data_IF_987500125967
#
_entry.id   IF_987500125967
#
_cell.length_a   1.000
_cell.length_b   1.000
_cell.length_c   1.000
_cell.angle_alpha   90.00
_cell.angle_beta   90.00
_cell.angle_gamma   90.00
#
_symmetry.space_group_name_H-M   'P 1'
#
loop_
_entity.id
_entity.type
_entity.pdbx_description
1 polymer ?
2 non-polymer ?
3 non-polymer ?
4 water ?
#
# COMPACT_ATOMS: atom_id res chain seq x y z
N UNK A 4 -5.01 6.75 22.20
CA UNK A 4 -5.41 5.50 21.56
C UNK A 4 -4.32 4.44 21.70
N UNK A 5 -3.28 4.54 20.88
CA UNK A 5 -2.30 3.46 20.74
C UNK A 5 -1.15 3.59 21.75
N UNK A 6 -0.64 2.45 22.24
CA UNK A 6 0.48 2.49 23.16
C UNK A 6 1.75 3.10 22.54
N UNK A 7 2.63 3.53 23.43
CA UNK A 7 3.81 4.30 23.05
C UNK A 7 5.05 3.48 22.78
N UNK A 8 6.09 4.19 22.33
CA UNK A 8 7.38 3.61 22.00
C UNK A 8 7.94 2.80 23.16
N UNK A 9 8.47 1.63 22.86
CA UNK A 9 9.21 0.83 23.84
C UNK A 9 10.66 0.72 23.38
N UNK A 10 11.60 0.77 24.35
CA UNK A 10 13.00 0.54 24.06
C UNK A 10 13.57 -0.47 25.05
N UNK A 11 14.17 -1.51 24.51
CA UNK A 11 14.64 -2.66 25.28
C UNK A 11 16.06 -3.07 24.87
N UNK A 12 16.96 -3.26 25.84
CA UNK A 12 18.31 -3.74 25.51
C UNK A 12 18.32 -5.22 25.16
N UNK A 13 18.91 -5.60 24.03
CA UNK A 13 18.99 -7.04 23.69
C UNK A 13 20.42 -7.59 23.63
N UNK A 14 21.41 -6.69 23.59
CA UNK A 14 22.83 -7.03 23.67
C UNK A 14 23.54 -5.73 24.02
N UNK A 15 24.83 -5.81 24.36
CA UNK A 15 25.59 -4.60 24.72
C UNK A 15 25.55 -3.63 23.53
N UNK A 16 25.03 -2.44 23.78
CA UNK A 16 24.90 -1.43 22.73
C UNK A 16 23.98 -1.77 21.58
N UNK A 17 23.00 -2.63 21.83
CA UNK A 17 22.01 -2.92 20.81
C UNK A 17 20.67 -2.92 21.48
N UNK A 18 19.81 -2.04 21.01
CA UNK A 18 18.48 -1.82 21.59
C UNK A 18 17.37 -2.09 20.59
N UNK A 19 16.37 -2.87 20.99
CA UNK A 19 15.18 -3.08 20.17
C UNK A 19 14.17 -1.99 20.48
N UNK A 20 13.66 -1.31 19.45
CA UNK A 20 12.61 -0.34 19.67
C UNK A 20 11.30 -0.90 19.04
N UNK A 21 10.19 -0.66 19.71
CA UNK A 21 8.94 -1.25 19.31
C UNK A 21 7.92 -0.17 19.34
N UNK A 22 7.20 -0.01 18.24
CA UNK A 22 6.17 1.04 18.15
C UNK A 22 4.94 0.46 17.52
N UNK A 23 3.81 1.14 17.72
CA UNK A 23 2.52 0.57 17.38
C UNK A 23 1.69 1.37 16.35
N UNK A 24 0.84 0.65 15.64
CA UNK A 24 -0.20 1.29 14.83
C UNK A 24 -1.43 0.40 14.74
N UNK A 25 -2.60 1.00 14.60
CA UNK A 25 -3.76 0.26 14.14
C UNK A 25 -3.66 0.11 12.65
N UNK A 26 -4.02 -1.05 12.13
CA UNK A 26 -4.04 -1.30 10.68
C UNK A 26 -5.33 -2.00 10.26
N UNK A 27 -6.12 -1.44 9.35
CA UNK A 27 -7.44 -2.03 9.07
C UNK A 27 -7.27 -3.43 8.50
N UNK A 28 -7.90 -4.40 9.14
CA UNK A 28 -7.79 -5.79 8.74
C UNK A 28 -6.80 -6.58 9.59
N UNK A 29 -6.03 -5.87 10.41
CA UNK A 29 -4.96 -6.50 11.16
C UNK A 29 -5.05 -6.13 12.64
N UNK A 30 -5.87 -5.12 12.96
CA UNK A 30 -5.97 -4.63 14.33
C UNK A 30 -4.74 -3.84 14.81
N UNK A 31 -4.46 -3.95 16.10
CA UNK A 31 -3.32 -3.29 16.71
C UNK A 31 -2.10 -4.13 16.42
N UNK A 32 -1.10 -3.53 15.74
CA UNK A 32 0.10 -4.19 15.29
C UNK A 32 1.33 -3.45 15.87
N UNK A 33 2.40 -4.18 16.20
CA UNK A 33 3.63 -3.53 16.62
C UNK A 33 4.70 -3.72 15.52
N UNK A 34 5.71 -2.88 15.55
CA UNK A 34 6.81 -2.96 14.59
C UNK A 34 8.12 -2.79 15.29
N UNK A 35 9.14 -3.56 14.88
CA UNK A 35 10.47 -3.53 15.49
C UNK A 35 11.47 -2.71 14.68
N UNK A 36 12.43 -2.13 15.37
CA UNK A 36 13.64 -1.63 14.71
C UNK A 36 14.77 -1.74 15.73
N UNK A 37 15.98 -1.30 15.38
CA UNK A 37 17.08 -1.31 16.35
C UNK A 37 17.70 0.06 16.52
N UNK A 38 18.35 0.23 17.65
CA UNK A 38 19.32 1.29 17.80
C UNK A 38 20.65 0.57 18.10
N UNK A 39 21.65 0.85 17.28
CA UNK A 39 22.95 0.23 17.42
C UNK A 39 24.03 1.28 17.74
N UNK A 40 24.83 0.97 18.74
CA UNK A 40 25.87 1.86 19.21
C UNK A 40 27.27 1.36 18.91
N UNK A 41 28.10 2.28 18.43
CA UNK A 41 29.52 2.08 18.29
C UNK A 41 30.26 3.38 18.63
N UNK A 42 31.14 3.30 19.64
CA UNK A 42 31.97 4.46 19.98
C UNK A 42 31.14 5.67 20.32
N UNK A 43 30.03 5.47 21.00
CA UNK A 43 29.21 6.58 21.42
C UNK A 43 28.23 7.04 20.36
N UNK A 44 28.39 6.57 19.12
CA UNK A 44 27.47 6.96 18.05
C UNK A 44 26.33 5.97 17.91
N UNK A 45 25.12 6.48 17.71
CA UNK A 45 23.90 5.65 17.57
C UNK A 45 23.36 5.64 16.15
N UNK A 46 23.07 4.45 15.64
CA UNK A 46 22.49 4.36 14.30
C UNK A 46 21.13 3.71 14.44
N UNK A 47 20.10 4.33 13.85
CA UNK A 47 18.75 3.75 13.85
C UNK A 47 18.52 2.84 12.66
N UNK A 48 18.17 1.59 12.93
CA UNK A 48 17.71 0.66 11.91
C UNK A 48 16.16 0.57 11.95
N UNK A 49 15.58 1.25 10.96
CA UNK A 49 14.12 1.45 10.72
C UNK A 49 13.54 2.44 11.70
N UNK A 50 12.78 3.41 11.18
CA UNK A 50 12.14 4.35 12.06
C UNK A 50 10.97 3.67 12.77
N UNK A 51 10.55 4.26 13.87
CA UNK A 51 9.26 3.87 14.47
C UNK A 51 8.10 4.19 13.50
N UNK A 52 6.91 3.70 13.83
CA UNK A 52 5.73 3.82 12.99
C UNK A 52 5.05 5.18 13.05
N UNK A 53 5.67 6.18 13.65
CA UNK A 53 5.06 7.51 13.74
C UNK A 53 6.09 8.60 13.96
N UNK A 54 5.74 9.81 13.56
CA UNK A 54 6.58 10.99 13.80
C UNK A 54 6.80 11.16 15.29
N UNK A 55 5.70 11.09 16.04
CA UNK A 55 5.78 11.23 17.50
C UNK A 55 6.79 10.26 18.09
N UNK A 56 6.66 8.99 17.75
CA UNK A 56 7.54 7.98 18.35
C UNK A 56 8.98 8.07 17.80
N UNK A 57 9.16 8.59 16.59
CA UNK A 57 10.50 8.81 16.06
C UNK A 57 11.15 9.91 16.90
N UNK A 58 10.44 11.01 17.15
CA UNK A 58 10.97 12.03 18.07
C UNK A 58 11.27 11.44 19.44
N UNK A 59 10.40 10.56 19.95
CA UNK A 59 10.64 9.97 21.27
C UNK A 59 11.90 9.14 21.29
N UNK A 60 12.19 8.47 20.17
CA UNK A 60 13.34 7.59 20.08
C UNK A 60 14.60 8.42 20.06
N UNK A 61 14.56 9.50 19.29
CA UNK A 61 15.71 10.38 19.15
C UNK A 61 15.98 11.06 20.48
N UNK A 62 14.91 11.43 21.19
CA UNK A 62 15.07 12.01 22.51
C UNK A 62 15.67 11.00 23.51
N UNK A 63 15.23 9.76 23.43
CA UNK A 63 15.77 8.70 24.27
C UNK A 63 17.29 8.57 24.03
N UNK A 64 17.68 8.48 22.77
CA UNK A 64 19.09 8.39 22.38
C UNK A 64 19.90 9.57 22.91
N UNK A 65 19.37 10.78 22.80
CA UNK A 65 20.11 11.94 23.27
C UNK A 65 20.20 11.94 24.79
N UNK A 66 19.14 11.49 25.47
CA UNK A 66 19.12 11.45 26.93
C UNK A 66 20.12 10.43 27.50
N UNK A 67 20.40 9.39 26.73
CA UNK A 67 21.45 8.44 27.09
C UNK A 67 22.85 8.98 26.69
N UNK A 68 22.90 10.21 26.18
CA UNK A 68 24.16 10.87 25.84
C UNK A 68 24.88 10.13 24.73
N UNK A 69 24.12 9.56 23.79
CA UNK A 69 24.69 9.07 22.55
C UNK A 69 24.65 10.16 21.48
N UNK A 70 25.57 10.08 20.53
CA UNK A 70 25.56 10.93 19.35
C UNK A 70 24.72 10.26 18.25
N UNK A 71 23.75 10.94 17.70
CA UNK A 71 22.94 10.29 16.65
C UNK A 71 23.61 10.46 15.32
N UNK A 72 23.87 9.35 14.64
CA UNK A 72 24.61 9.34 13.40
C UNK A 72 23.72 9.30 12.15
N UNK A 73 22.54 8.68 12.28
CA UNK A 73 21.66 8.50 11.13
C UNK A 73 20.66 7.35 11.25
N UNK A 74 19.87 7.17 10.21
CA UNK A 74 18.92 6.07 10.16
C UNK A 74 18.97 5.40 8.79
N UNK A 75 18.72 4.10 8.77
CA UNK A 75 18.48 3.39 7.55
C UNK A 75 17.05 2.76 7.59
N UNK A 76 16.32 2.83 6.47
CA UNK A 76 15.01 2.16 6.38
C UNK A 76 15.12 0.97 5.43
N UNK A 77 14.60 -0.18 5.85
CA UNK A 77 14.92 -1.43 5.16
C UNK A 77 13.88 -1.84 4.11
N UNK A 78 12.73 -1.15 4.09
CA UNK A 78 11.94 -1.11 2.85
C UNK A 78 11.00 0.07 2.95
N UNK A 79 10.15 0.26 1.94
CA UNK A 79 9.38 1.49 1.84
C UNK A 79 8.17 1.63 2.78
N UNK A 80 7.66 0.52 3.33
CA UNK A 80 6.40 0.57 4.12
C UNK A 80 6.48 1.51 5.32
N UNK A 81 5.34 2.11 5.61
CA UNK A 81 5.21 3.13 6.63
C UNK A 81 5.71 2.69 8.02
N UNK A 82 5.65 1.39 8.32
CA UNK A 82 6.12 0.94 9.63
C UNK A 82 7.64 1.14 9.81
N UNK A 83 8.39 1.33 8.73
CA UNK A 83 9.86 1.46 8.82
C UNK A 83 10.39 2.82 8.32
N UNK A 84 9.51 3.61 7.72
CA UNK A 84 9.84 4.90 7.12
C UNK A 84 9.04 6.07 7.67
N UNK A 85 8.15 5.85 8.64
CA UNK A 85 7.25 6.94 9.03
C UNK A 85 8.02 8.15 9.51
N UNK A 86 9.19 7.93 10.09
CA UNK A 86 9.91 9.02 10.69
C UNK A 86 10.92 9.71 9.80
N UNK A 87 11.04 9.25 8.55
CA UNK A 87 12.03 9.84 7.65
C UNK A 87 11.87 11.35 7.47
N UNK A 88 10.64 11.82 7.28
CA UNK A 88 10.39 13.24 7.14
C UNK A 88 10.84 14.03 8.35
N UNK A 89 10.49 13.54 9.55
CA UNK A 89 10.85 14.26 10.75
C UNK A 89 12.38 14.29 10.89
N UNK A 90 13.04 13.19 10.56
CA UNK A 90 14.49 13.09 10.72
C UNK A 90 15.18 14.02 9.71
N UNK A 91 14.68 14.01 8.48
CA UNK A 91 15.14 14.90 7.45
C UNK A 91 15.08 16.34 7.91
N UNK A 92 13.95 16.69 8.53
CA UNK A 92 13.76 18.01 9.06
C UNK A 92 14.77 18.43 10.11
N UNK A 93 15.32 17.45 10.82
CA UNK A 93 16.29 17.72 11.88
C UNK A 93 17.72 17.57 11.37
N UNK A 94 17.83 17.44 10.05
CA UNK A 94 19.09 17.14 9.37
C UNK A 94 19.85 15.97 9.99
N UNK A 95 19.10 14.98 10.47
CA UNK A 95 19.63 13.67 10.75
C UNK A 95 19.63 12.83 9.47
N UNK A 96 20.81 12.44 8.99
CA UNK A 96 20.89 11.68 7.74
C UNK A 96 20.08 10.37 7.72
N UNK A 97 19.19 10.30 6.74
CA UNK A 97 18.38 9.13 6.47
C UNK A 97 18.93 8.41 5.25
N UNK A 98 18.96 7.10 5.35
CA UNK A 98 19.42 6.24 4.27
C UNK A 98 18.30 5.28 3.82
N UNK A 99 18.32 4.93 2.54
CA UNK A 99 17.54 3.82 2.02
C UNK A 99 18.19 3.34 0.74
N UNK A 100 17.80 2.19 0.22
CA UNK A 100 18.30 1.81 -1.10
C UNK A 100 17.70 2.75 -2.19
N UNK A 101 18.37 2.86 -3.33
CA UNK A 101 17.83 3.66 -4.45
C UNK A 101 16.42 3.15 -4.83
N UNK A 102 16.22 1.83 -4.79
CA UNK A 102 14.94 1.21 -5.15
C UNK A 102 13.85 1.61 -4.14
N UNK A 103 14.19 1.51 -2.87
CA UNK A 103 13.26 1.94 -1.85
C UNK A 103 12.87 3.42 -2.08
N UNK A 104 13.85 4.28 -2.35
CA UNK A 104 13.56 5.70 -2.60
C UNK A 104 12.69 5.89 -3.83
N UNK A 105 12.82 5.03 -4.83
CA UNK A 105 12.03 5.20 -6.04
C UNK A 105 10.58 4.88 -5.75
N UNK A 106 10.36 3.88 -4.88
CA UNK A 106 9.02 3.48 -4.47
C UNK A 106 8.38 4.61 -3.67
N UNK A 107 9.09 5.11 -2.67
CA UNK A 107 8.65 6.27 -1.92
C UNK A 107 8.30 7.43 -2.87
N UNK A 108 9.15 7.70 -3.85
CA UNK A 108 8.87 8.83 -4.73
C UNK A 108 7.60 8.61 -5.55
N UNK A 109 7.49 7.43 -6.13
CA UNK A 109 6.36 7.08 -6.96
C UNK A 109 5.05 7.20 -6.17
N UNK A 110 5.12 6.92 -4.86
CA UNK A 110 3.94 6.99 -3.98
C UNK A 110 3.70 8.37 -3.35
N UNK A 111 4.46 9.38 -3.77
CA UNK A 111 4.28 10.74 -3.25
C UNK A 111 4.84 10.98 -1.85
N UNK A 112 5.72 10.10 -1.43
CA UNK A 112 6.26 10.12 -0.08
C UNK A 112 7.64 10.75 0.01
N UNK A 113 7.95 11.27 1.20
CA UNK A 113 9.27 11.78 1.54
C UNK A 113 10.31 10.69 1.29
N UNK A 114 11.38 11.03 0.58
CA UNK A 114 12.51 10.11 0.38
C UNK A 114 13.61 10.24 1.44
N UNK A 115 14.37 9.18 1.66
CA UNK A 115 15.61 9.31 2.45
C UNK A 115 16.60 10.23 1.72
N UNK A 116 17.46 10.89 2.48
CA UNK A 116 18.39 11.88 1.93
C UNK A 116 19.52 11.21 1.18
N UNK A 117 20.01 10.07 1.67
CA UNK A 117 21.09 9.36 0.99
C UNK A 117 20.61 8.01 0.54
N UNK A 118 21.02 7.60 -0.66
CA UNK A 118 20.71 6.23 -1.05
C UNK A 118 21.90 5.52 -1.67
N UNK A 119 21.76 4.21 -1.79
CA UNK A 119 22.79 3.39 -2.36
C UNK A 119 22.22 2.37 -3.33
N UNK A 120 22.97 2.14 -4.41
CA UNK A 120 22.69 1.11 -5.40
C UNK A 120 23.48 -0.13 -5.02
N UNK A 121 23.16 -1.25 -5.62
CA UNK A 121 23.98 -2.44 -5.38
C UNK A 121 23.47 -3.28 -4.23
N UNK A 122 23.87 -4.55 -4.21
CA UNK A 122 23.30 -5.49 -3.27
C UNK A 122 23.90 -5.44 -1.89
N UNK A 123 25.03 -4.74 -1.73
CA UNK A 123 25.63 -4.55 -0.41
C UNK A 123 26.16 -3.11 -0.20
N UNK A 124 26.28 -2.75 1.08
CA UNK A 124 26.54 -1.40 1.48
C UNK A 124 26.97 -1.52 2.91
N UNK A 125 27.77 -0.58 3.39
CA UNK A 125 28.16 -0.58 4.78
C UNK A 125 28.02 0.82 5.34
N UNK A 126 27.70 0.89 6.62
CA UNK A 126 27.44 2.13 7.32
C UNK A 126 28.21 2.16 8.64
N UNK A 127 28.35 3.35 9.17
CA UNK A 127 29.02 3.59 10.44
C UNK A 127 30.39 2.85 10.51
N UNK A 128 31.26 3.16 9.56
CA UNK A 128 32.63 2.57 9.49
C UNK A 128 32.59 1.05 9.50
N UNK A 129 31.59 0.52 8.81
CA UNK A 129 31.47 -0.90 8.57
C UNK A 129 30.88 -1.63 9.76
N UNK A 130 30.47 -0.90 10.78
CA UNK A 130 29.81 -1.53 11.94
C UNK A 130 28.48 -2.16 11.52
N UNK A 131 27.82 -1.59 10.51
CA UNK A 131 26.61 -2.18 9.93
C UNK A 131 26.87 -2.60 8.49
N UNK A 132 26.49 -3.82 8.14
CA UNK A 132 26.59 -4.27 6.77
C UNK A 132 25.17 -4.51 6.32
N UNK A 133 24.86 -3.92 5.17
CA UNK A 133 23.53 -3.99 4.56
C UNK A 133 23.58 -4.94 3.38
N UNK A 134 22.54 -5.75 3.24
CA UNK A 134 22.46 -6.74 2.18
C UNK A 134 21.06 -6.86 1.59
N UNK A 135 21.00 -6.88 0.27
CA UNK A 135 19.76 -7.21 -0.42
C UNK A 135 19.72 -8.69 -0.83
N UNK A 136 18.86 -9.47 -0.20
CA UNK A 136 18.78 -10.90 -0.50
C UNK A 136 17.93 -11.21 -1.72
N UNK A 137 17.21 -10.23 -2.22
CA UNK A 137 16.27 -10.47 -3.31
C UNK A 137 14.88 -10.25 -2.75
N UNK A 138 13.86 -10.38 -3.60
CA UNK A 138 12.52 -10.04 -3.16
C UNK A 138 11.96 -11.04 -2.17
N UNK A 139 11.01 -10.61 -1.35
CA UNK A 139 10.33 -11.47 -0.37
C UNK A 139 9.05 -10.81 0.09
N UNK A 140 9.08 -10.29 1.32
CA UNK A 140 8.03 -9.43 1.83
C UNK A 140 7.67 -8.34 0.81
N UNK A 141 8.73 -7.73 0.23
CA UNK A 141 8.60 -6.73 -0.82
C UNK A 141 9.78 -6.86 -1.77
N UNK A 142 9.71 -6.17 -2.90
CA UNK A 142 10.76 -6.22 -3.87
C UNK A 142 12.02 -5.56 -3.32
N UNK A 143 11.88 -4.62 -2.38
CA UNK A 143 13.06 -3.81 -1.97
C UNK A 143 13.65 -4.22 -0.63
N UNK A 144 13.10 -5.24 0.03
CA UNK A 144 13.43 -5.47 1.44
C UNK A 144 14.94 -5.76 1.59
N UNK A 145 15.51 -5.10 2.59
CA UNK A 145 16.91 -5.25 2.97
C UNK A 145 17.05 -5.87 4.37
N UNK A 146 18.20 -6.52 4.60
CA UNK A 146 18.62 -6.93 5.94
C UNK A 146 19.89 -6.25 6.36
N UNK A 147 20.11 -6.16 7.67
CA UNK A 147 21.28 -5.47 8.21
C UNK A 147 21.98 -6.31 9.22
N UNK A 148 23.26 -6.53 8.99
CA UNK A 148 24.11 -7.43 9.75
C UNK A 148 25.03 -6.61 10.61
N UNK A 149 25.13 -7.01 11.88
CA UNK A 149 26.07 -6.41 12.81
C UNK A 149 27.18 -7.43 13.07
N UNK A 150 28.29 -7.32 12.33
CA UNK A 150 29.23 -8.45 12.34
C UNK A 150 29.87 -8.65 13.71
N UNK A 151 30.01 -7.56 14.44
CA UNK A 151 30.71 -7.64 15.69
C UNK A 151 29.93 -8.45 16.74
N UNK A 152 28.60 -8.37 16.72
CA UNK A 152 27.80 -9.15 17.66
C UNK A 152 27.01 -10.29 16.97
N UNK A 153 27.23 -10.49 15.68
CA UNK A 153 26.54 -11.52 14.89
C UNK A 153 25.00 -11.46 15.06
N UNK A 154 24.48 -10.22 15.03
CA UNK A 154 23.05 -9.94 15.09
C UNK A 154 22.57 -9.60 13.68
N UNK A 155 21.57 -10.31 13.21
CA UNK A 155 20.96 -10.00 11.94
C UNK A 155 19.58 -9.36 12.13
N UNK A 156 19.43 -8.12 11.66
CA UNK A 156 18.12 -7.50 11.59
C UNK A 156 17.47 -7.89 10.26
N UNK A 157 16.46 -8.74 10.32
CA UNK A 157 15.82 -9.28 9.14
C UNK A 157 14.77 -8.36 8.57
N UNK A 158 14.23 -7.47 9.38
CA UNK A 158 13.08 -6.70 8.97
C UNK A 158 11.93 -7.61 8.54
N UNK A 159 11.01 -7.05 7.78
CA UNK A 159 9.77 -7.81 7.55
C UNK A 159 10.00 -8.90 6.54
N UNK A 160 11.21 -8.98 5.99
CA UNK A 160 11.65 -10.09 5.17
C UNK A 160 11.71 -11.38 5.98
N UNK A 161 11.84 -11.23 7.30
CA UNK A 161 11.98 -12.39 8.20
C UNK A 161 10.80 -12.42 9.13
N UNK A 162 10.17 -13.59 9.22
CA UNK A 162 9.03 -13.79 10.10
C UNK A 162 9.42 -14.36 11.45
N UNK A 163 8.66 -13.97 12.48
CA UNK A 163 8.85 -14.48 13.82
C UNK A 163 8.49 -15.96 13.89
N UNK A 164 9.12 -16.66 14.83
CA UNK A 164 8.87 -18.10 14.96
C UNK A 164 7.41 -18.37 15.29
N UNK A 165 6.72 -17.42 15.91
CA UNK A 165 5.32 -17.63 16.31
C UNK A 165 4.31 -17.47 15.14
N UNK A 166 4.82 -17.03 14.00
CA UNK A 166 4.00 -16.81 12.82
C UNK A 166 3.89 -18.07 12.01
N UNK A 167 2.67 -18.47 11.68
CA UNK A 167 2.44 -19.61 10.81
C UNK A 167 2.49 -19.25 9.32
N UNK A 168 2.49 -17.96 9.02
CA UNK A 168 2.50 -17.53 7.65
C UNK A 168 3.26 -16.24 7.43
N UNK A 169 3.10 -15.66 6.25
CA UNK A 169 4.03 -14.64 5.79
C UNK A 169 3.60 -13.25 6.14
N UNK A 170 2.42 -13.11 6.73
CA UNK A 170 1.93 -11.79 7.10
C UNK A 170 1.29 -11.08 5.91
N UNK A 171 1.51 -9.77 5.79
CA UNK A 171 0.94 -8.99 4.69
C UNK A 171 1.66 -9.27 3.38
N UNK A 172 0.97 -9.89 2.43
CA UNK A 172 1.64 -10.33 1.20
C UNK A 172 1.12 -9.59 -0.06
N UNK A 173 0.41 -8.49 0.15
CA UNK A 173 -0.15 -7.69 -0.93
C UNK A 173 0.86 -7.09 -1.88
N UNK A 174 2.11 -6.92 -1.44
CA UNK A 174 3.20 -6.45 -2.32
C UNK A 174 4.43 -7.39 -2.26
N UNK A 175 4.20 -8.67 -1.97
CA UNK A 175 5.27 -9.65 -1.88
C UNK A 175 5.70 -10.21 -3.22
N UNK A 176 6.91 -10.76 -3.22
CA UNK A 176 7.43 -11.55 -4.31
C UNK A 176 7.49 -12.99 -3.81
N UNK A 177 6.35 -13.68 -3.86
CA UNK A 177 6.23 -14.97 -3.19
C UNK A 177 7.14 -15.98 -3.85
N UNK A 178 7.25 -15.89 -5.16
CA UNK A 178 8.04 -16.86 -5.89
C UNK A 178 9.55 -16.62 -5.73
N UNK A 179 9.95 -15.39 -5.43
CA UNK A 179 11.36 -15.10 -5.18
C UNK A 179 11.79 -15.31 -3.72
N UNK A 180 10.83 -15.29 -2.80
CA UNK A 180 11.12 -15.30 -1.36
C UNK A 180 11.93 -16.54 -0.90
N UNK A 181 11.58 -17.73 -1.38
CA UNK A 181 12.42 -18.85 -0.95
C UNK A 181 13.90 -18.71 -1.34
N UNK A 182 14.22 -18.36 -2.59
CA UNK A 182 15.64 -18.24 -2.92
C UNK A 182 16.26 -17.10 -2.12
N UNK A 183 15.51 -16.03 -1.89
CA UNK A 183 16.09 -14.95 -1.12
C UNK A 183 16.39 -15.36 0.31
N UNK A 184 15.50 -16.18 0.87
CA UNK A 184 15.66 -16.71 2.22
C UNK A 184 16.87 -17.63 2.28
N UNK A 185 17.00 -18.47 1.25
CA UNK A 185 18.15 -19.33 1.09
C UNK A 185 19.42 -18.51 1.00
N UNK A 186 19.39 -17.40 0.28
CA UNK A 186 20.59 -16.55 0.18
C UNK A 186 21.04 -16.10 1.56
N UNK A 187 20.08 -15.71 2.38
CA UNK A 187 20.34 -15.15 3.71
C UNK A 187 20.87 -16.22 4.68
N UNK A 188 20.31 -17.42 4.59
CA UNK A 188 20.83 -18.55 5.34
C UNK A 188 22.29 -18.88 4.98
N UNK A 189 22.63 -18.80 3.70
CA UNK A 189 24.01 -19.07 3.26
C UNK A 189 24.99 -18.00 3.70
N UNK A 190 24.50 -16.75 3.76
CA UNK A 190 25.38 -15.63 4.04
C UNK A 190 25.65 -15.50 5.54
N UNK A 191 24.67 -15.85 6.37
CA UNK A 191 24.76 -15.60 7.82
C UNK A 191 24.63 -16.89 8.63
N UNK A 192 25.44 -17.90 8.31
CA UNK A 192 25.27 -19.16 9.04
C UNK A 192 25.52 -19.06 10.56
N UNK A 193 26.29 -18.06 11.01
CA UNK A 193 26.66 -17.95 12.44
C UNK A 193 25.84 -16.86 13.16
N UNK A 194 24.77 -16.35 12.55
CA UNK A 194 23.96 -15.36 13.25
C UNK A 194 23.51 -15.91 14.61
N UNK A 195 23.56 -15.07 15.63
CA UNK A 195 23.27 -15.48 17.02
C UNK A 195 21.91 -15.01 17.46
N UNK A 196 21.59 -13.81 17.03
CA UNK A 196 20.30 -13.20 17.21
C UNK A 196 19.73 -12.75 15.85
N UNK A 197 18.48 -13.10 15.63
CA UNK A 197 17.74 -12.63 14.47
C UNK A 197 16.50 -11.87 14.94
N UNK A 198 16.33 -10.67 14.38
CA UNK A 198 15.29 -9.74 14.75
C UNK A 198 14.31 -9.62 13.57
N UNK A 199 13.06 -10.10 13.75
CA UNK A 199 12.08 -9.99 12.68
C UNK A 199 11.51 -8.58 12.65
N UNK A 200 10.85 -8.17 11.56
CA UNK A 200 10.25 -6.85 11.48
C UNK A 200 9.09 -6.68 12.43
N UNK A 201 8.44 -7.80 12.73
CA UNK A 201 7.24 -7.91 13.58
C UNK A 201 7.39 -9.15 14.44
N UNK A 202 7.21 -8.96 15.75
CA UNK A 202 7.23 -10.07 16.71
C UNK A 202 8.49 -10.20 17.53
N UNK A 203 8.69 -11.41 18.06
CA UNK A 203 9.70 -11.66 19.08
C UNK A 203 11.02 -12.01 18.45
N UNK A 204 12.10 -11.53 19.04
CA UNK A 204 13.41 -11.83 18.48
C UNK A 204 13.67 -13.32 18.74
N UNK A 205 14.56 -13.90 17.95
CA UNK A 205 14.98 -15.26 18.20
C UNK A 205 16.41 -15.48 17.74
N UNK A 206 16.73 -16.73 17.39
CA UNK A 206 18.04 -17.06 16.88
C UNK A 206 17.97 -17.46 15.40
N UNK A 207 18.98 -18.19 14.95
CA UNK A 207 19.12 -18.53 13.54
C UNK A 207 17.88 -19.25 13.03
N UNK A 208 17.11 -19.89 13.92
CA UNK A 208 15.90 -20.61 13.47
C UNK A 208 14.92 -19.70 12.70
N UNK A 209 14.91 -18.40 12.96
CA UNK A 209 14.00 -17.53 12.27
C UNK A 209 14.25 -17.54 10.77
N UNK A 210 15.51 -17.69 10.38
CA UNK A 210 15.86 -17.76 8.97
C UNK A 210 15.32 -19.04 8.31
N UNK A 211 15.48 -20.17 9.00
CA UNK A 211 14.99 -21.46 8.51
C UNK A 211 13.46 -21.46 8.45
N UNK A 212 12.84 -20.97 9.51
CA UNK A 212 11.40 -20.84 9.62
C UNK A 212 10.83 -20.02 8.43
N UNK A 213 11.44 -18.88 8.15
CA UNK A 213 10.95 -18.03 7.07
C UNK A 213 11.11 -18.69 5.68
N UNK A 214 12.23 -19.38 5.45
CA UNK A 214 12.39 -20.14 4.22
C UNK A 214 11.25 -21.14 4.02
N UNK A 215 10.93 -21.91 5.08
CA UNK A 215 9.85 -22.92 5.02
C UNK A 215 8.51 -22.26 4.70
N UNK A 216 8.21 -21.16 5.36
CA UNK A 216 6.96 -20.44 5.13
C UNK A 216 6.89 -19.95 3.69
N UNK A 217 8.03 -19.52 3.16
CA UNK A 217 8.06 -18.96 1.81
C UNK A 217 7.87 -20.08 0.80
N UNK A 218 8.53 -21.20 1.03
CA UNK A 218 8.42 -22.37 0.18
C UNK A 218 6.98 -22.89 0.16
N UNK A 219 6.35 -22.93 1.33
CA UNK A 219 4.98 -23.40 1.48
C UNK A 219 4.00 -22.50 0.70
N UNK A 220 4.13 -21.19 0.88
CA UNK A 220 3.29 -20.24 0.16
C UNK A 220 3.52 -20.37 -1.35
N UNK A 221 4.77 -20.40 -1.78
CA UNK A 221 5.06 -20.48 -3.21
C UNK A 221 4.48 -21.76 -3.83
N UNK A 222 4.69 -22.89 -3.16
CA UNK A 222 4.12 -24.14 -3.65
C UNK A 222 2.61 -24.11 -3.70
N UNK A 223 1.97 -23.67 -2.62
CA UNK A 223 0.51 -23.59 -2.57
C UNK A 223 -0.03 -22.73 -3.71
N UNK A 224 0.67 -21.62 -3.99
CA UNK A 224 0.20 -20.66 -4.96
C UNK A 224 0.21 -21.27 -6.35
N UNK B 5 -0.63 16.43 2.76
CA UNK B 5 -0.91 15.38 1.79
C UNK B 5 -0.83 15.95 0.36
N UNK B 6 -0.34 15.16 -0.62
CA UNK B 6 -0.26 15.67 -1.98
C UNK B 6 -1.62 16.06 -2.52
N UNK B 7 -1.65 17.00 -3.45
CA UNK B 7 -2.90 17.51 -3.96
C UNK B 7 -3.54 16.66 -5.05
N UNK B 8 -4.82 16.90 -5.28
CA UNK B 8 -5.56 16.24 -6.37
C UNK B 8 -4.86 16.43 -7.72
N UNK B 9 -4.68 15.32 -8.43
CA UNK B 9 -4.17 15.33 -9.79
C UNK B 9 -5.27 14.95 -10.80
N UNK B 10 -5.27 15.62 -11.94
CA UNK B 10 -6.14 15.26 -13.04
C UNK B 10 -5.38 15.32 -14.36
N UNK B 11 -5.53 14.27 -15.17
CA UNK B 11 -4.71 14.07 -16.36
C UNK B 11 -5.62 13.45 -17.40
N UNK B 12 -5.60 13.93 -18.65
CA UNK B 12 -6.43 13.32 -19.71
C UNK B 12 -5.78 12.03 -20.12
N UNK B 13 -6.57 10.99 -20.35
CA UNK B 13 -5.99 9.74 -20.80
C UNK B 13 -6.53 9.32 -22.18
N UNK B 14 -7.69 9.84 -22.59
CA UNK B 14 -8.14 9.67 -23.96
C UNK B 14 -9.16 10.77 -24.15
N UNK B 15 -9.77 10.85 -25.34
CA UNK B 15 -10.64 11.97 -25.66
C UNK B 15 -11.77 12.19 -24.65
N UNK B 16 -11.63 13.24 -23.84
CA UNK B 16 -12.65 13.63 -22.89
C UNK B 16 -12.75 12.78 -21.63
N UNK B 17 -11.89 11.76 -21.54
CA UNK B 17 -11.80 10.93 -20.33
C UNK B 17 -10.55 11.28 -19.55
N UNK B 18 -10.75 11.63 -18.29
CA UNK B 18 -9.67 12.07 -17.43
C UNK B 18 -9.56 11.15 -16.25
N UNK B 19 -8.33 10.92 -15.82
CA UNK B 19 -8.02 10.24 -14.56
C UNK B 19 -7.87 11.27 -13.46
N UNK B 20 -8.61 11.12 -12.35
CA UNK B 20 -8.32 11.89 -11.16
C UNK B 20 -7.68 10.98 -10.09
N UNK B 21 -6.63 11.51 -9.48
CA UNK B 21 -5.86 10.80 -8.46
C UNK B 21 -5.83 11.68 -7.23
N UNK B 22 -6.26 11.14 -6.10
CA UNK B 22 -6.26 11.86 -4.84
C UNK B 22 -5.65 11.03 -3.71
N UNK B 23 -5.30 11.70 -2.62
CA UNK B 23 -4.57 11.05 -1.52
C UNK B 23 -5.24 11.10 -0.16
N UNK B 24 -4.88 10.13 0.68
CA UNK B 24 -5.32 10.15 2.06
C UNK B 24 -4.23 9.52 2.90
N UNK B 25 -4.20 9.91 4.18
CA UNK B 25 -3.29 9.27 5.13
C UNK B 25 -4.08 8.23 5.82
N UNK B 26 -3.81 6.98 5.46
CA UNK B 26 -4.46 5.84 6.05
C UNK B 26 -3.68 5.31 7.28
N UNK B 27 -4.37 5.09 8.39
CA UNK B 27 -3.74 4.62 9.61
C UNK B 27 -2.96 3.30 9.38
N UNK B 28 -1.69 3.28 9.80
CA UNK B 28 -0.80 2.17 9.56
C UNK B 28 -0.13 2.12 8.19
N UNK B 29 -0.91 2.40 7.16
CA UNK B 29 -0.44 2.31 5.78
C UNK B 29 0.28 3.57 5.34
N UNK B 30 -0.07 4.68 5.94
CA UNK B 30 0.49 5.96 5.55
C UNK B 30 -0.23 6.52 4.34
N UNK B 31 0.49 7.29 3.54
CA UNK B 31 -0.06 7.91 2.37
C UNK B 31 -0.45 6.89 1.31
N UNK B 32 -1.70 6.93 0.89
CA UNK B 32 -2.23 6.05 -0.15
C UNK B 32 -2.95 6.91 -1.20
N UNK B 33 -2.92 6.49 -2.46
CA UNK B 33 -3.66 7.19 -3.51
C UNK B 33 -4.80 6.33 -4.08
N UNK B 34 -5.72 7.01 -4.75
CA UNK B 34 -6.95 6.39 -5.28
C UNK B 34 -7.25 7.02 -6.65
N UNK B 35 -7.60 6.17 -7.61
CA UNK B 35 -7.97 6.61 -8.97
C UNK B 35 -9.48 6.74 -9.11
N UNK B 36 -9.93 7.73 -9.87
CA UNK B 36 -11.27 7.76 -10.41
C UNK B 36 -11.20 8.38 -11.80
N UNK B 37 -12.35 8.60 -12.43
CA UNK B 37 -12.38 9.28 -13.74
C UNK B 37 -13.35 10.46 -13.75
N UNK B 38 -13.08 11.42 -14.63
CA UNK B 38 -14.08 12.36 -15.10
C UNK B 38 -14.23 12.15 -16.59
N UNK B 39 -15.48 11.98 -16.98
CA UNK B 39 -15.83 11.78 -18.38
C UNK B 39 -16.63 12.96 -18.84
N UNK B 40 -16.31 13.47 -20.01
CA UNK B 40 -16.96 14.65 -20.52
C UNK B 40 -17.41 14.42 -21.95
N UNK B 41 -18.70 14.68 -22.19
CA UNK B 41 -19.29 14.53 -23.50
C UNK B 41 -20.58 15.35 -23.62
N UNK B 42 -20.76 15.96 -24.79
CA UNK B 42 -21.95 16.74 -25.06
C UNK B 42 -22.26 17.81 -24.04
N UNK B 43 -21.25 18.51 -23.54
CA UNK B 43 -21.47 19.53 -22.52
C UNK B 43 -21.59 19.00 -21.08
N UNK B 44 -21.69 17.69 -20.90
CA UNK B 44 -21.89 17.14 -19.56
C UNK B 44 -20.63 16.47 -19.01
N UNK B 45 -20.38 16.68 -17.70
CA UNK B 45 -19.33 15.97 -16.97
C UNK B 45 -19.93 14.93 -16.05
N UNK B 46 -19.31 13.75 -15.98
CA UNK B 46 -19.72 12.75 -14.98
C UNK B 46 -18.49 12.30 -14.21
N UNK B 47 -18.66 12.09 -12.90
CA UNK B 47 -17.60 11.63 -12.04
C UNK B 47 -17.74 10.15 -11.74
N UNK B 48 -16.69 9.43 -12.05
CA UNK B 48 -16.59 8.02 -11.73
C UNK B 48 -15.66 7.89 -10.51
N UNK B 49 -16.32 7.59 -9.39
CA UNK B 49 -15.77 7.55 -8.03
C UNK B 49 -15.30 8.91 -7.48
N UNK B 50 -15.67 9.24 -6.24
CA UNK B 50 -15.23 10.52 -5.71
C UNK B 50 -13.74 10.47 -5.33
N UNK B 51 -13.10 11.64 -5.27
CA UNK B 51 -11.83 11.68 -4.55
C UNK B 51 -11.95 11.20 -3.08
N UNK B 52 -10.80 11.04 -2.45
CA UNK B 52 -10.71 10.39 -1.15
C UNK B 52 -10.96 11.36 -0.01
N UNK B 53 -11.52 12.51 -0.30
CA UNK B 53 -11.80 13.47 0.74
C UNK B 53 -12.83 14.42 0.21
N UNK B 54 -13.59 14.99 1.12
CA UNK B 54 -14.49 16.06 0.77
C UNK B 54 -13.72 17.21 0.13
N UNK B 55 -12.58 17.55 0.73
CA UNK B 55 -11.77 18.65 0.21
C UNK B 55 -11.46 18.48 -1.29
N UNK B 56 -11.03 17.29 -1.70
CA UNK B 56 -10.62 17.10 -3.08
C UNK B 56 -11.82 16.83 -3.99
N UNK B 57 -12.94 16.38 -3.41
CA UNK B 57 -14.18 16.31 -4.18
C UNK B 57 -14.59 17.71 -4.63
N UNK B 58 -14.57 18.64 -3.69
CA UNK B 58 -14.83 20.04 -3.96
C UNK B 58 -13.85 20.58 -5.02
N UNK B 59 -12.57 20.27 -4.90
CA UNK B 59 -11.58 20.78 -5.84
C UNK B 59 -11.82 20.21 -7.23
N UNK B 60 -12.21 18.93 -7.30
CA UNK B 60 -12.51 18.29 -8.57
C UNK B 60 -13.71 18.94 -9.25
N UNK B 61 -14.67 19.37 -8.47
CA UNK B 61 -15.91 19.91 -9.00
C UNK B 61 -15.58 21.35 -9.43
N UNK B 62 -14.75 22.01 -8.65
CA UNK B 62 -14.22 23.33 -9.03
C UNK B 62 -13.49 23.26 -10.39
N UNK B 63 -12.74 22.19 -10.61
CA UNK B 63 -12.03 22.00 -11.86
C UNK B 63 -13.02 21.85 -13.02
N UNK B 64 -14.03 21.03 -12.81
CA UNK B 64 -15.07 20.82 -13.82
C UNK B 64 -15.85 22.12 -14.11
N UNK B 65 -16.32 22.77 -13.05
CA UNK B 65 -17.17 23.94 -13.18
C UNK B 65 -16.43 25.22 -13.58
N UNK B 66 -15.12 25.25 -13.41
CA UNK B 66 -14.35 26.37 -13.91
C UNK B 66 -14.34 26.35 -15.45
N UNK B 67 -14.66 25.22 -16.06
CA UNK B 67 -14.77 25.12 -17.53
C UNK B 67 -16.24 25.29 -17.92
N UNK B 68 -17.08 25.40 -16.89
CA UNK B 68 -18.54 25.56 -17.03
C UNK B 68 -19.23 24.38 -17.71
N UNK B 69 -18.70 23.18 -17.56
CA UNK B 69 -19.49 22.01 -17.93
C UNK B 69 -20.67 21.84 -17.00
N UNK B 70 -21.70 21.18 -17.49
CA UNK B 70 -22.79 20.72 -16.62
C UNK B 70 -22.37 19.49 -15.88
N UNK B 71 -22.43 19.51 -14.55
CA UNK B 71 -21.99 18.35 -13.78
C UNK B 71 -23.20 17.44 -13.61
N UNK B 72 -23.23 16.33 -14.34
CA UNK B 72 -24.44 15.54 -14.47
C UNK B 72 -24.62 14.62 -13.28
N UNK B 73 -23.51 14.25 -12.63
CA UNK B 73 -23.58 13.41 -11.44
C UNK B 73 -22.29 12.65 -11.16
N UNK B 74 -22.34 11.79 -10.13
CA UNK B 74 -21.26 10.86 -9.82
C UNK B 74 -21.83 9.45 -9.66
N UNK B 75 -21.01 8.45 -9.94
CA UNK B 75 -21.30 7.10 -9.50
C UNK B 75 -20.13 6.56 -8.66
N UNK B 76 -20.44 5.85 -7.58
CA UNK B 76 -19.39 5.22 -6.76
C UNK B 76 -19.38 3.70 -6.99
N UNK B 77 -18.20 3.11 -7.14
CA UNK B 77 -18.11 1.72 -7.57
C UNK B 77 -17.99 0.66 -6.44
N UNK B 78 -17.76 1.11 -5.20
CA UNK B 78 -18.05 0.31 -4.02
C UNK B 78 -18.03 1.22 -2.79
N UNK B 79 -18.32 0.67 -1.62
CA UNK B 79 -18.61 1.49 -0.45
C UNK B 79 -17.40 2.15 0.21
N UNK B 80 -16.19 1.63 0.01
CA UNK B 80 -15.02 2.14 0.70
C UNK B 80 -14.82 3.64 0.49
N UNK B 81 -14.27 4.28 1.51
CA UNK B 81 -14.21 5.74 1.59
C UNK B 81 -13.34 6.35 0.47
N UNK B 82 -12.47 5.56 -0.13
CA UNK B 82 -11.66 6.09 -1.22
C UNK B 82 -12.53 6.41 -2.45
N UNK B 83 -13.69 5.76 -2.59
CA UNK B 83 -14.61 6.03 -3.71
C UNK B 83 -15.90 6.78 -3.33
N UNK B 84 -16.13 6.99 -2.04
CA UNK B 84 -17.41 7.57 -1.57
C UNK B 84 -17.27 8.77 -0.64
N UNK B 85 -16.05 9.17 -0.35
CA UNK B 85 -15.85 10.20 0.67
C UNK B 85 -16.61 11.48 0.31
N UNK B 86 -16.74 11.72 -1.00
CA UNK B 86 -17.36 12.94 -1.50
C UNK B 86 -18.88 12.99 -1.59
N UNK B 87 -19.55 11.87 -1.37
CA UNK B 87 -20.99 11.81 -1.64
C UNK B 87 -21.78 12.83 -0.81
N UNK B 88 -21.45 12.95 0.47
CA UNK B 88 -22.12 13.89 1.36
C UNK B 88 -22.06 15.30 0.80
N UNK B 89 -20.84 15.75 0.46
CA UNK B 89 -20.65 17.07 -0.14
C UNK B 89 -21.41 17.25 -1.47
N UNK B 90 -21.33 16.26 -2.35
CA UNK B 90 -22.07 16.30 -3.61
C UNK B 90 -23.57 16.44 -3.33
N UNK B 91 -24.06 15.68 -2.35
CA UNK B 91 -25.49 15.72 -1.98
C UNK B 91 -25.88 17.11 -1.51
N UNK B 92 -25.02 17.75 -0.71
CA UNK B 92 -25.31 19.09 -0.21
C UNK B 92 -25.29 20.12 -1.32
N UNK B 93 -24.50 19.82 -2.35
CA UNK B 93 -24.40 20.68 -3.54
C UNK B 93 -25.48 20.34 -4.58
N UNK B 94 -26.43 19.46 -4.24
CA UNK B 94 -27.46 18.99 -5.16
C UNK B 94 -26.88 18.51 -6.48
N UNK B 95 -25.76 17.79 -6.39
CA UNK B 95 -25.21 17.08 -7.53
C UNK B 95 -25.59 15.60 -7.38
N UNK B 96 -26.26 15.05 -8.40
CA UNK B 96 -26.80 13.70 -8.32
C UNK B 96 -25.72 12.64 -8.10
N UNK B 97 -25.84 11.90 -7.00
CA UNK B 97 -24.94 10.80 -6.67
C UNK B 97 -25.60 9.44 -6.92
N UNK B 98 -24.83 8.51 -7.49
CA UNK B 98 -25.30 7.15 -7.80
C UNK B 98 -24.45 6.03 -7.18
N UNK B 99 -25.10 4.91 -6.81
CA UNK B 99 -24.41 3.68 -6.43
C UNK B 99 -25.31 2.45 -6.66
N UNK B 100 -24.79 1.24 -6.59
CA UNK B 100 -25.70 0.07 -6.59
C UNK B 100 -26.49 0.04 -5.29
N UNK B 101 -27.58 -0.72 -5.25
CA UNK B 101 -28.40 -0.81 -4.05
C UNK B 101 -27.59 -1.49 -2.95
N UNK B 102 -26.87 -2.54 -3.33
CA UNK B 102 -26.02 -3.23 -2.38
C UNK B 102 -25.02 -2.26 -1.76
N UNK B 103 -24.42 -1.39 -2.57
CA UNK B 103 -23.44 -0.47 -2.05
C UNK B 103 -24.05 0.49 -1.04
N UNK B 104 -25.22 1.01 -1.37
CA UNK B 104 -25.93 1.88 -0.46
C UNK B 104 -26.34 1.11 0.82
N UNK B 105 -26.69 -0.15 0.67
CA UNK B 105 -27.05 -0.96 1.84
C UNK B 105 -25.85 -1.02 2.79
N UNK B 106 -24.66 -1.17 2.23
CA UNK B 106 -23.46 -1.15 3.04
C UNK B 106 -23.30 0.23 3.69
N UNK B 107 -23.44 1.29 2.90
CA UNK B 107 -23.38 2.65 3.44
C UNK B 107 -24.44 2.90 4.52
N UNK B 108 -25.70 2.58 4.19
CA UNK B 108 -26.81 2.85 5.09
C UNK B 108 -26.70 2.12 6.42
N UNK B 109 -26.26 0.87 6.40
CA UNK B 109 -26.15 0.10 7.64
C UNK B 109 -24.95 0.56 8.47
N UNK B 110 -23.96 1.17 7.82
CA UNK B 110 -22.80 1.72 8.55
C UNK B 110 -23.00 3.20 8.90
N UNK B 111 -24.23 3.69 8.78
CA UNK B 111 -24.53 5.06 9.17
C UNK B 111 -23.83 6.11 8.33
N UNK B 112 -23.31 5.72 7.16
CA UNK B 112 -22.67 6.68 6.26
C UNK B 112 -23.66 7.23 5.22
N UNK B 113 -23.37 8.42 4.71
CA UNK B 113 -24.22 9.05 3.71
C UNK B 113 -24.44 8.16 2.50
N UNK B 114 -25.68 7.99 2.09
CA UNK B 114 -26.02 7.21 0.89
C UNK B 114 -25.94 8.05 -0.38
N UNK B 115 -25.72 7.39 -1.52
CA UNK B 115 -25.93 8.03 -2.81
C UNK B 115 -27.42 8.28 -2.96
N UNK B 116 -27.79 9.42 -3.54
CA UNK B 116 -29.20 9.78 -3.60
C UNK B 116 -30.00 8.89 -4.55
N UNK B 117 -29.37 8.41 -5.62
CA UNK B 117 -30.01 7.45 -6.52
C UNK B 117 -29.30 6.10 -6.52
N UNK B 118 -30.07 5.02 -6.64
CA UNK B 118 -29.53 3.68 -6.78
C UNK B 118 -30.23 2.85 -7.87
N UNK B 119 -29.60 1.75 -8.27
CA UNK B 119 -30.10 0.91 -9.34
C UNK B 119 -29.96 -0.57 -9.00
N UNK B 120 -30.92 -1.38 -9.46
CA UNK B 120 -30.87 -2.83 -9.29
C UNK B 120 -30.30 -3.51 -10.53
N UNK B 121 -30.00 -4.80 -10.41
CA UNK B 121 -29.62 -5.58 -11.58
C UNK B 121 -28.14 -5.44 -11.88
N UNK B 122 -27.64 -6.37 -12.68
CA UNK B 122 -26.20 -6.55 -12.84
C UNK B 122 -25.60 -5.59 -13.88
N UNK B 123 -26.45 -4.79 -14.52
CA UNK B 123 -25.99 -3.75 -15.43
C UNK B 123 -26.81 -2.48 -15.24
N UNK B 124 -26.32 -1.38 -15.79
CA UNK B 124 -26.91 -0.08 -15.62
C UNK B 124 -26.22 0.85 -16.62
N UNK B 125 -26.90 1.89 -17.10
CA UNK B 125 -26.22 2.85 -18.00
C UNK B 125 -26.48 4.28 -17.51
N UNK B 126 -25.56 5.18 -17.85
CA UNK B 126 -25.56 6.55 -17.37
C UNK B 126 -25.16 7.49 -18.49
N UNK B 127 -25.41 8.77 -18.28
CA UNK B 127 -24.95 9.78 -19.20
C UNK B 127 -25.45 9.47 -20.62
N UNK B 128 -26.75 9.20 -20.73
CA UNK B 128 -27.39 8.96 -22.02
C UNK B 128 -26.77 7.80 -22.80
N UNK B 129 -26.25 6.82 -22.07
CA UNK B 129 -25.64 5.65 -22.66
C UNK B 129 -24.13 5.76 -22.86
N UNK B 130 -23.55 6.90 -22.54
CA UNK B 130 -22.11 7.05 -22.69
C UNK B 130 -21.34 6.15 -21.74
N UNK B 131 -21.93 5.81 -20.60
CA UNK B 131 -21.29 4.91 -19.62
C UNK B 131 -22.15 3.69 -19.39
N UNK B 132 -21.51 2.53 -19.30
CA UNK B 132 -22.18 1.27 -19.05
C UNK B 132 -21.60 0.69 -17.76
N UNK B 133 -22.46 0.41 -16.79
CA UNK B 133 -22.06 -0.12 -15.50
C UNK B 133 -22.35 -1.62 -15.41
N UNK B 134 -21.43 -2.38 -14.82
CA UNK B 134 -21.56 -3.85 -14.79
C UNK B 134 -21.04 -4.42 -13.47
N UNK B 135 -21.83 -5.34 -12.92
CA UNK B 135 -21.46 -6.14 -11.72
C UNK B 135 -20.86 -7.48 -12.14
N UNK B 136 -19.54 -7.62 -12.00
CA UNK B 136 -18.88 -8.87 -12.44
C UNK B 136 -19.00 -10.02 -11.42
N UNK B 137 -19.28 -9.68 -10.16
CA UNK B 137 -19.28 -10.63 -9.06
C UNK B 137 -18.33 -10.16 -7.96
N UNK B 138 -18.21 -10.92 -6.87
CA UNK B 138 -17.35 -10.52 -5.77
C UNK B 138 -15.87 -10.52 -6.13
N UNK B 139 -15.11 -9.60 -5.55
CA UNK B 139 -13.66 -9.53 -5.75
C UNK B 139 -12.89 -8.81 -4.64
N UNK B 140 -12.47 -7.58 -4.93
CA UNK B 140 -11.89 -6.69 -3.93
C UNK B 140 -12.83 -6.61 -2.77
N UNK B 141 -14.10 -6.44 -3.12
CA UNK B 141 -15.19 -6.39 -2.16
C UNK B 141 -16.35 -7.11 -2.80
N UNK B 142 -17.43 -7.27 -2.05
CA UNK B 142 -18.59 -8.02 -2.51
C UNK B 142 -19.40 -7.18 -3.49
N UNK B 143 -19.26 -5.86 -3.43
CA UNK B 143 -20.15 -4.95 -4.15
C UNK B 143 -19.52 -4.25 -5.35
N UNK B 144 -18.26 -4.58 -5.65
CA UNK B 144 -17.48 -3.78 -6.59
C UNK B 144 -17.99 -3.84 -8.03
N UNK B 145 -18.17 -2.65 -8.59
CA UNK B 145 -18.66 -2.44 -9.97
C UNK B 145 -17.57 -1.98 -10.87
N UNK B 146 -17.70 -2.30 -12.15
CA UNK B 146 -16.85 -1.75 -13.20
C UNK B 146 -17.67 -0.85 -14.13
N UNK B 147 -16.99 0.10 -14.75
CA UNK B 147 -17.61 1.03 -15.65
C UNK B 147 -16.87 1.04 -17.00
N UNK B 148 -17.62 0.73 -18.04
CA UNK B 148 -17.15 0.62 -19.42
C UNK B 148 -17.54 1.87 -20.18
N UNK B 149 -16.61 2.34 -20.99
CA UNK B 149 -16.84 3.49 -21.84
C UNK B 149 -16.73 3.00 -23.27
N UNK B 150 -17.89 2.61 -23.87
CA UNK B 150 -17.88 1.96 -25.17
C UNK B 150 -17.22 2.84 -26.24
N UNK B 151 -17.35 4.16 -26.17
CA UNK B 151 -16.80 4.99 -27.25
C UNK B 151 -15.26 5.02 -27.26
N UNK B 152 -14.61 4.73 -26.14
CA UNK B 152 -13.15 4.70 -26.04
C UNK B 152 -12.57 3.32 -25.73
N UNK B 153 -13.45 2.35 -25.48
CA UNK B 153 -13.01 1.02 -25.10
C UNK B 153 -12.09 1.10 -23.87
N UNK B 154 -12.52 1.96 -22.95
CA UNK B 154 -11.90 2.10 -21.64
C UNK B 154 -12.74 1.44 -20.56
N UNK B 155 -12.11 0.56 -19.78
CA UNK B 155 -12.78 -0.08 -18.66
C UNK B 155 -12.20 0.44 -17.37
N UNK B 156 -13.03 1.09 -16.56
CA UNK B 156 -12.61 1.45 -15.23
C UNK B 156 -12.89 0.25 -14.33
N UNK B 157 -11.82 -0.42 -13.92
CA UNK B 157 -11.92 -1.62 -13.09
C UNK B 157 -12.20 -1.31 -11.64
N UNK B 158 -11.78 -0.13 -11.21
CA UNK B 158 -11.86 0.20 -9.80
C UNK B 158 -10.96 -0.76 -9.05
N UNK B 159 -11.23 -0.95 -7.77
CA UNK B 159 -10.32 -1.73 -6.93
C UNK B 159 -10.44 -3.25 -7.22
N UNK B 160 -11.46 -3.63 -7.99
CA UNK B 160 -11.64 -5.00 -8.51
C UNK B 160 -10.49 -5.41 -9.43
N UNK B 161 -9.77 -4.42 -9.95
CA UNK B 161 -8.64 -4.63 -10.84
C UNK B 161 -7.35 -4.02 -10.29
N UNK B 162 -6.29 -4.84 -10.27
CA UNK B 162 -4.95 -4.46 -9.79
C UNK B 162 -4.01 -3.98 -10.90
N UNK B 163 -3.11 -3.06 -10.59
CA UNK B 163 -2.13 -2.62 -11.59
C UNK B 163 -1.16 -3.78 -11.90
N UNK B 164 -0.51 -3.67 -13.05
CA UNK B 164 0.53 -4.64 -13.45
C UNK B 164 1.73 -4.59 -12.51
N UNK B 165 2.04 -3.40 -11.98
CA UNK B 165 3.16 -3.26 -11.09
C UNK B 165 2.85 -3.85 -9.70
N UNK B 166 1.62 -4.28 -9.49
CA UNK B 166 1.26 -4.94 -8.23
C UNK B 166 1.62 -6.40 -8.32
N UNK B 167 2.35 -6.87 -7.32
CA UNK B 167 2.77 -8.27 -7.27
C UNK B 167 1.77 -9.09 -6.43
N UNK B 168 0.79 -8.42 -5.82
CA UNK B 168 -0.25 -9.08 -5.05
C UNK B 168 -1.56 -8.28 -5.11
N UNK B 169 -2.58 -8.73 -4.39
CA UNK B 169 -3.92 -8.12 -4.46
C UNK B 169 -4.12 -6.88 -3.59
N UNK B 170 -3.06 -6.44 -2.90
CA UNK B 170 -3.18 -5.34 -1.96
C UNK B 170 -3.99 -5.74 -0.73
N UNK B 171 -4.89 -4.84 -0.30
CA UNK B 171 -5.76 -5.08 0.86
C UNK B 171 -6.85 -6.06 0.49
N UNK B 172 -6.92 -7.15 1.23
CA UNK B 172 -7.87 -8.22 0.96
C UNK B 172 -8.73 -8.53 2.17
N UNK B 173 -8.94 -7.52 3.01
CA UNK B 173 -9.62 -7.70 4.29
C UNK B 173 -11.12 -7.76 4.19
N UNK B 174 -11.67 -7.53 3.01
CA UNK B 174 -13.12 -7.64 2.80
C UNK B 174 -13.43 -8.28 1.45
N UNK B 175 -12.40 -8.88 0.86
CA UNK B 175 -12.51 -9.52 -0.45
C UNK B 175 -13.26 -10.85 -0.39
N UNK B 176 -13.87 -11.23 -1.50
CA UNK B 176 -14.39 -12.58 -1.67
C UNK B 176 -13.36 -13.32 -2.49
N UNK B 177 -12.36 -13.85 -1.80
CA UNK B 177 -11.20 -14.45 -2.45
C UNK B 177 -11.62 -15.58 -3.36
N UNK B 178 -12.64 -16.33 -2.94
CA UNK B 178 -13.07 -17.49 -3.69
C UNK B 178 -13.83 -17.12 -4.96
N UNK B 179 -14.47 -15.95 -4.99
CA UNK B 179 -15.27 -15.56 -6.15
C UNK B 179 -14.48 -14.72 -7.17
N UNK B 180 -13.38 -14.10 -6.72
CA UNK B 180 -12.65 -13.13 -7.54
C UNK B 180 -12.20 -13.72 -8.88
N UNK B 181 -11.70 -14.98 -8.90
CA UNK B 181 -11.36 -15.52 -10.22
C UNK B 181 -12.56 -15.60 -11.18
N UNK B 182 -13.70 -16.09 -10.71
CA UNK B 182 -14.85 -16.25 -11.58
C UNK B 182 -15.37 -14.88 -12.02
N UNK B 183 -15.32 -13.91 -11.12
CA UNK B 183 -15.74 -12.55 -11.44
C UNK B 183 -14.81 -11.95 -12.50
N UNK B 184 -13.52 -12.22 -12.34
CA UNK B 184 -12.51 -11.74 -13.26
C UNK B 184 -12.70 -12.40 -14.62
N UNK B 185 -13.06 -13.69 -14.65
CA UNK B 185 -13.19 -14.35 -15.94
C UNK B 185 -14.44 -13.82 -16.65
N UNK B 186 -15.49 -13.50 -15.89
CA UNK B 186 -16.67 -12.85 -16.45
C UNK B 186 -16.34 -11.54 -17.15
N UNK B 187 -15.52 -10.75 -16.49
CA UNK B 187 -15.12 -9.45 -17.00
C UNK B 187 -14.28 -9.63 -18.25
N UNK B 188 -13.35 -10.57 -18.18
CA UNK B 188 -12.54 -10.93 -19.33
C UNK B 188 -13.41 -11.34 -20.54
N UNK B 189 -14.48 -12.08 -20.28
CA UNK B 189 -15.42 -12.48 -21.35
C UNK B 189 -16.29 -11.33 -21.86
N UNK B 190 -16.67 -10.43 -20.97
CA UNK B 190 -17.61 -9.35 -21.30
C UNK B 190 -16.97 -8.27 -22.18
N UNK B 191 -15.72 -7.95 -21.87
CA UNK B 191 -15.06 -6.78 -22.48
C UNK B 191 -13.74 -7.15 -23.16
N UNK B 192 -13.76 -8.15 -24.06
CA UNK B 192 -12.52 -8.57 -24.75
C UNK B 192 -11.86 -7.47 -25.57
N UNK B 193 -12.62 -6.40 -25.83
CA UNK B 193 -12.15 -5.36 -26.72
C UNK B 193 -11.52 -4.17 -25.95
N UNK B 194 -11.45 -4.25 -24.62
CA UNK B 194 -10.90 -3.15 -23.86
C UNK B 194 -9.48 -2.78 -24.33
N UNK B 195 -9.24 -1.49 -24.54
CA UNK B 195 -7.95 -1.02 -25.00
C UNK B 195 -7.17 -0.43 -23.83
N UNK B 196 -7.89 0.21 -22.90
CA UNK B 196 -7.34 0.80 -21.69
C UNK B 196 -8.12 0.30 -20.47
N UNK B 197 -7.40 -0.09 -19.44
CA UNK B 197 -7.99 -0.55 -18.20
C UNK B 197 -7.44 0.27 -17.04
N UNK B 198 -8.32 0.87 -16.25
CA UNK B 198 -7.93 1.75 -15.17
C UNK B 198 -8.15 1.05 -13.83
N UNK B 199 -7.04 0.74 -13.11
CA UNK B 199 -7.26 0.15 -11.79
C UNK B 199 -7.69 1.20 -10.77
N UNK B 200 -8.30 0.74 -9.70
CA UNK B 200 -8.70 1.62 -8.63
C UNK B 200 -7.52 2.25 -7.94
N UNK B 201 -6.38 1.56 -7.95
CA UNK B 201 -5.15 2.03 -7.32
C UNK B 201 -3.97 1.75 -8.23
N UNK B 202 -3.14 2.76 -8.49
CA UNK B 202 -1.97 2.59 -9.35
C UNK B 202 -2.06 2.99 -10.81
N UNK B 203 -1.10 2.49 -11.61
CA UNK B 203 -0.95 2.91 -13.00
C UNK B 203 -1.97 2.29 -13.92
N UNK B 204 -2.48 3.10 -14.85
CA UNK B 204 -3.39 2.59 -15.87
C UNK B 204 -2.59 1.70 -16.84
N UNK B 205 -3.32 0.88 -17.60
CA UNK B 205 -2.70 -0.08 -18.50
C UNK B 205 -3.65 -0.54 -19.58
N UNK B 206 -3.41 -1.73 -20.13
CA UNK B 206 -4.27 -2.28 -21.17
C UNK B 206 -4.93 -3.56 -20.64
N UNK B 207 -5.37 -4.42 -21.54
CA UNK B 207 -6.15 -5.59 -21.21
C UNK B 207 -5.38 -6.50 -20.24
N UNK B 208 -4.05 -6.41 -20.24
CA UNK B 208 -3.23 -7.32 -19.45
C UNK B 208 -3.54 -7.18 -17.96
N UNK B 209 -4.03 -6.02 -17.53
CA UNK B 209 -4.44 -5.83 -16.14
C UNK B 209 -5.55 -6.79 -15.70
N UNK B 210 -6.49 -7.04 -16.60
CA UNK B 210 -7.58 -8.01 -16.33
C UNK B 210 -7.04 -9.41 -16.13
N UNK B 211 -6.13 -9.82 -17.02
CA UNK B 211 -5.56 -11.16 -16.95
C UNK B 211 -4.65 -11.24 -15.72
N UNK B 212 -3.83 -10.20 -15.53
CA UNK B 212 -2.94 -10.09 -14.38
C UNK B 212 -3.72 -10.20 -13.08
N UNK B 213 -4.88 -9.56 -13.03
CA UNK B 213 -5.71 -9.62 -11.83
C UNK B 213 -6.20 -11.06 -11.63
N UNK B 214 -6.72 -11.67 -12.69
CA UNK B 214 -7.26 -13.02 -12.58
C UNK B 214 -6.18 -14.00 -12.10
N UNK B 215 -4.94 -13.78 -12.54
CA UNK B 215 -3.84 -14.67 -12.15
C UNK B 215 -3.48 -14.43 -10.70
N UNK B 216 -3.51 -13.16 -10.30
CA UNK B 216 -3.29 -12.83 -8.91
C UNK B 216 -4.39 -13.43 -8.05
N UNK B 217 -5.62 -13.38 -8.56
CA UNK B 217 -6.75 -13.84 -7.76
C UNK B 217 -6.69 -15.36 -7.59
N UNK B 218 -6.29 -16.05 -8.64
CA UNK B 218 -6.27 -17.50 -8.58
C UNK B 218 -5.15 -17.95 -7.66
N UNK B 219 -4.00 -17.29 -7.77
CA UNK B 219 -2.87 -17.61 -6.90
C UNK B 219 -3.28 -17.38 -5.45
N UNK B 220 -4.03 -16.30 -5.23
CA UNK B 220 -4.56 -16.02 -3.91
C UNK B 220 -5.51 -17.14 -3.50
N UNK B 221 -6.50 -17.47 -4.32
CA UNK B 221 -7.45 -18.48 -3.92
C UNK B 221 -6.74 -19.81 -3.57
N UNK B 222 -6.00 -20.43 -4.52
CA UNK B 222 -5.42 -21.79 -4.25
C UNK B 222 -4.26 -21.86 -3.21
X LIG C 1 6.43 -4.52 8.35
X LIG D 1 8.90 -22.97 11.55
X LIG E 1 6.33 -4.10 4.92
X LIG F 1 1.59 -9.30 11.19
X LIG G 1 28.56 -15.62 9.56
X LIG H 1 -9.59 0.89 -3.14
X LIG I 1 -11.64 -0.72 -1.44
#
# INVERSE_FOLDING_TARGET
>A
GNEEIPGLEVEEIDNGVFLHKSYSRVEGWGLVSSNGLVVISGGKAFIIDTPWSESDTEKLVDWIRSKKYELAGSISTHSHEDKTAGIKWLNGKSITTYASALTNEILKREGKEQARSSFKGNEFSLMDGFLEVYYPGGGHTIDNLVVWIPSSKILYGGCFIRSLESSGLGYTGEAKIDQWPQSARNTISKYPEAKIVVPGHGKIGDFELLKHTKVLAEKASNKANHGDR
>B
GNEEIPGLEVEEIDNGVFLHKSYSRVEGWGLVSSNGLVVISGGKAFIIDTPWSESDTEKLVDWIRSKKYELAGSISTHSHEDKTAGIKWLNGKSITTYASALTNEILKREGKEQARSSFKGNEFSLMDGFLEVYYPGGGHTIDNLVVWIPSSKILYGGCFIRSLESSGLGYTGEAKIDQWPQSARNTISKYPEAKIVVPGHGKIGDFELLKHTKVLAEKASNKANHGDR
>C hetero
1 ZN ZN
>D hetero
1 ZN ZN
>E hetero
1 ZN ZN
>F hetero
1 CL CL
>G hetero
1 CL CL
>H hetero
1 ZN ZN
>I hetero
1 ZN ZN
#
